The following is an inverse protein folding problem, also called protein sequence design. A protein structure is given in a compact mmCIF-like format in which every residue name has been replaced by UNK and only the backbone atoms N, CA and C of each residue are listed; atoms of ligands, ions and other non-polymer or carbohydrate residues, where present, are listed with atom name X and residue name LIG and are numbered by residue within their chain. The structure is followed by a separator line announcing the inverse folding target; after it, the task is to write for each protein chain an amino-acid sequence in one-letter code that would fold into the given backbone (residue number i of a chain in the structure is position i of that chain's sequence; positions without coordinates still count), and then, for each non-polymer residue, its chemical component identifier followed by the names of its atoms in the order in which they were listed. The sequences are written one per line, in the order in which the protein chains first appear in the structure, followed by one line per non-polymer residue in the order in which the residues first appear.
data_IF_744196495350
#
_entry.id   IF_744196495350
#
_cell.length_a   1.000
_cell.length_b   1.000
_cell.length_c   1.000
_cell.angle_alpha   90.00
_cell.angle_beta   90.00
_cell.angle_gamma   90.00
#
_symmetry.space_group_name_H-M   'P 1'
#
loop_
_entity.id
_entity.type
_entity.pdbx_description
1 polymer ?
#
# COMPACT_ATOMS: atom_id res chain seq x y z
N UNK A 1 4.08 -18.67 22.39
CA UNK A 1 4.09 -17.86 21.66
C UNK A 1 3.54 -16.87 21.90
N UNK A 2 3.87 -15.98 21.02
CA UNK A 2 3.50 -14.68 20.79
C UNK A 2 1.87 -13.96 20.61
N UNK A 3 1.17 -13.95 21.32
CA UNK A 3 -0.33 -13.58 21.62
C UNK A 3 -0.65 -12.85 20.38
N UNK A 4 -0.98 -12.61 19.15
CA UNK A 4 -1.15 -11.81 18.14
C UNK A 4 -2.41 -11.09 18.91
N UNK A 5 -1.78 -9.81 19.01
CA UNK A 5 -3.11 -8.92 19.49
C UNK A 5 -3.99 -8.35 18.04
N UNK A 6 -5.43 -8.70 18.53
CA UNK A 6 -6.52 -8.70 17.27
C UNK A 6 -6.01 -6.66 17.37
N UNK A 7 -5.66 -6.03 16.26
CA UNK A 7 -5.48 -4.47 16.18
C UNK A 7 -5.71 -4.17 14.40
N UNK A 8 -7.31 -4.31 14.17
CA UNK A 8 -7.54 -3.52 12.90
C UNK A 8 -7.80 -2.23 12.85
N UNK A 9 -7.83 -1.67 11.58
CA UNK A 9 -7.91 -0.16 11.22
C UNK A 9 -6.52 0.62 10.91
N UNK A 10 -6.44 1.54 11.16
CA UNK A 10 -5.11 2.73 10.38
C UNK A 10 -4.39 2.29 11.56
N UNK A 11 -3.30 1.87 10.98
CA UNK A 11 -1.98 1.88 11.40
C UNK A 11 -1.03 3.25 11.11
N UNK A 12 -0.06 3.33 12.25
CA UNK A 12 0.39 4.26 12.08
C UNK A 12 1.95 4.49 13.06
N UNK A 13 3.21 3.81 12.04
CA UNK A 13 4.56 3.69 13.44
C UNK A 13 5.44 4.98 13.55
N UNK A 14 6.03 5.18 14.55
CA UNK A 14 6.74 6.22 14.31
C UNK A 14 7.82 6.33 13.18
N UNK A 15 8.37 5.02 12.40
CA UNK A 15 9.18 4.82 11.68
C UNK A 15 8.37 5.30 10.37
N UNK A 16 7.03 4.92 10.31
CA UNK A 16 5.84 5.49 9.35
C UNK A 16 5.99 7.39 9.08
N UNK A 17 6.13 7.61 10.20
CA UNK A 17 6.47 9.22 10.34
C UNK A 17 7.52 9.63 9.66
N UNK A 18 8.65 9.11 10.21
CA UNK A 18 9.82 9.65 9.37
C UNK A 18 10.31 9.61 8.14
N UNK A 19 9.81 8.24 7.95
CA UNK A 19 9.69 7.77 6.36
C UNK A 19 9.08 8.97 5.35
N UNK A 20 7.83 9.63 6.12
CA UNK A 20 6.71 10.00 5.02
C UNK A 20 7.55 11.48 5.53
N UNK A 21 7.58 11.67 6.48
CA UNK A 21 8.52 13.43 6.43
C UNK A 21 10.11 13.94 5.69
N UNK A 22 10.59 12.82 5.86
CA UNK A 22 12.09 12.40 5.84
C UNK A 22 11.85 12.47 3.50
N UNK A 23 11.07 11.39 3.33
CA UNK A 23 10.57 11.02 1.86
C UNK A 23 9.96 12.27 1.24
N UNK A 24 8.91 12.75 1.84
CA UNK A 24 8.17 13.87 1.49
C UNK A 24 9.02 15.15 1.24
N UNK A 25 9.97 15.32 2.59
CA UNK A 25 11.20 16.41 2.25
C UNK A 25 11.94 16.17 0.79
N UNK A 26 12.94 15.10 0.80
CA UNK A 26 13.34 14.44 -0.24
C UNK A 26 12.82 14.67 -1.73
N UNK A 27 11.54 14.30 -2.06
CA UNK A 27 10.67 14.47 -2.87
C UNK A 27 10.43 16.07 -3.41
N UNK A 28 10.06 16.77 -2.31
CA UNK A 28 10.27 18.34 -2.41
C UNK A 28 11.71 18.73 -3.58
N UNK A 29 12.36 18.42 -2.52
CA UNK A 29 14.40 19.04 -2.90
C UNK A 29 14.69 18.43 -4.89
N UNK A 30 14.02 16.90 -4.33
CA UNK A 30 13.99 16.40 -5.96
C UNK A 30 13.47 17.00 -7.37
N UNK A 31 11.89 17.88 -6.61
CA UNK A 31 10.99 18.22 -7.74
C UNK A 31 11.81 19.81 -8.15
N UNK A 32 12.37 20.39 -7.42
CA UNK A 32 13.03 21.30 -8.06
C UNK A 32 13.90 21.27 -8.99
N UNK A 33 15.01 20.20 -9.45
CA UNK A 33 15.80 20.17 -10.09
C UNK A 33 14.79 19.15 -11.63
N UNK A 34 14.06 18.17 -11.37
CA UNK A 34 13.61 17.91 -12.73
C UNK A 34 12.02 17.14 -11.62
N UNK A 35 10.90 17.65 -12.28
CA UNK A 35 9.66 17.60 -11.49
C UNK A 35 9.20 16.25 -11.59
N UNK A 36 9.37 15.37 -12.21
CA UNK A 36 9.45 13.45 -12.18
C UNK A 36 10.60 13.01 -11.15
N UNK A 37 11.29 13.48 -10.58
CA UNK A 37 12.22 12.73 -9.96
C UNK A 37 11.69 13.06 -8.31
N UNK A 38 11.10 14.42 -8.39
CA UNK A 38 10.00 14.40 -7.25
C UNK A 38 8.62 13.38 -6.95
N UNK A 39 7.98 13.98 -8.73
CA UNK A 39 6.93 13.10 -8.30
C UNK A 39 6.85 11.64 -8.38
N UNK A 40 8.05 10.49 -8.74
CA UNK A 40 8.07 9.06 -8.84
C UNK A 40 8.41 8.69 -7.30
N UNK A 41 8.88 9.27 -6.36
CA UNK A 41 8.98 8.46 -5.02
C UNK A 41 8.18 8.94 -4.38
N UNK A 42 7.52 10.44 -4.62
CA UNK A 42 6.09 10.71 -3.99
C UNK A 42 5.05 10.12 -3.97
N UNK A 43 4.86 9.68 -5.27
CA UNK A 43 3.89 8.75 -5.92
C UNK A 43 3.93 7.17 -5.49
N UNK A 44 5.24 6.58 -5.03
CA UNK A 44 5.20 5.52 -4.52
C UNK A 44 5.17 5.01 -3.13
N UNK A 45 5.19 6.64 -2.31
CA UNK A 45 5.68 6.85 -1.15
C UNK A 45 4.28 7.21 -0.50
N UNK A 46 3.60 7.74 -0.87
CA UNK A 46 1.72 7.89 -0.94
C UNK A 46 1.34 6.67 -1.18
N UNK A 47 1.63 5.74 -2.24
CA UNK A 47 0.69 4.44 -2.01
C UNK A 47 1.21 3.32 -1.03
N UNK A 48 2.21 3.67 -1.04
CA UNK A 48 2.94 2.60 -0.04
C UNK A 48 2.63 3.21 1.70
N UNK A 49 2.43 3.94 1.74
CA UNK A 49 1.71 4.85 2.88
C UNK A 49 0.19 4.11 2.77
N UNK A 50 -0.54 4.54 1.96
CA UNK A 50 -2.17 4.07 1.48
C UNK A 50 -2.25 2.00 1.86
N UNK A 51 -1.26 1.72 1.30
CA UNK A 51 -0.79 0.39 1.60
C UNK A 51 -1.07 -0.71 2.62
N UNK A 52 -0.04 -0.07 2.74
CA UNK A 52 0.91 -0.50 4.68
C UNK A 52 -0.05 0.26 5.64
N UNK A 53 -0.22 1.14 5.49
CA UNK A 53 -1.56 1.96 6.73
C UNK A 53 -2.75 2.20 7.00
N UNK A 54 -3.68 2.51 5.37
CA UNK A 54 -4.46 2.88 5.87
C UNK A 54 -5.44 1.30 5.22
N UNK A 55 -5.18 0.78 3.76
CA UNK A 55 -5.99 -0.72 3.52
C UNK A 55 -5.57 -2.28 4.10
N UNK A 56 -3.97 -1.26 4.21
CA UNK A 56 -3.49 -2.81 5.18
C UNK A 56 -3.17 -4.34 4.07
N UNK A 57 -3.31 -3.76 2.85
CA UNK A 57 -2.93 -4.84 2.00
C UNK A 57 -1.62 -6.28 2.27
N UNK A 58 -2.37 -7.51 1.21
CA UNK A 58 -1.27 -8.65 1.56
C UNK A 58 -0.01 -8.22 0.58
N UNK A 59 1.49 -8.63 1.69
CA UNK A 59 2.33 -8.01 0.57
C UNK A 59 2.56 -8.80 -0.64
N UNK A 60 2.32 -9.56 -1.07
CA UNK A 60 1.81 -10.25 -2.59
C UNK A 60 1.60 -9.05 -3.61
N UNK A 61 0.07 -8.25 -3.44
CA UNK A 61 -0.14 -7.22 -3.81
C UNK A 61 0.62 -6.52 -3.91
N UNK A 62 1.15 -6.07 -3.04
CA UNK A 62 1.99 -4.67 -2.78
C UNK A 62 2.93 -4.55 -3.70
N UNK A 63 3.75 -5.86 -3.85
CA UNK A 63 4.75 -6.16 -4.43
C UNK A 63 4.47 -6.16 -6.17
N UNK A 64 3.36 -6.71 -6.78
CA UNK A 64 2.08 -6.80 -7.90
C UNK A 64 2.50 -5.10 -8.42
N UNK A 65 2.04 -4.48 -7.49
CA UNK A 65 1.39 -2.90 -7.92
C UNK A 65 2.43 -2.31 -8.16
N UNK A 66 4.29 -2.54 -7.14
CA UNK A 66 5.10 -2.07 -7.25
C UNK A 66 6.22 -2.87 -8.73
N UNK A 67 5.99 -3.97 -9.20
CA UNK A 67 6.61 -4.05 -9.86
C UNK A 67 6.03 -3.58 -11.32
N UNK A 68 4.88 -3.25 -11.79
CA UNK A 68 3.82 -2.58 -12.28
C UNK A 68 4.63 -1.21 -12.80
N UNK A 69 4.84 -0.37 -11.44
CA UNK A 69 4.77 0.91 -11.25
C UNK A 69 5.96 1.07 -11.96
N UNK A 70 7.56 0.08 -11.15
CA UNK A 70 8.45 0.15 -11.47
C UNK A 70 8.99 -0.05 -13.16
N UNK A 71 8.34 -0.92 -13.46
CA UNK A 71 8.33 -1.17 -15.02
C UNK A 71 7.87 -0.45 -15.73
N UNK A 72 6.80 0.45 -15.50
CA UNK A 72 6.36 1.45 -16.31
C UNK A 72 6.72 2.82 -16.14
N UNK A 73 7.18 3.28 -14.96
CA UNK A 73 8.29 4.47 -14.60
C UNK A 73 9.68 4.21 -15.25
N UNK A 74 10.00 2.65 -14.77
CA UNK A 74 11.53 2.71 -16.24
C UNK A 74 11.52 3.11 -17.75
N UNK A 75 10.24 2.10 -18.36
CA UNK A 75 10.06 2.54 -19.55
C UNK A 75 9.97 4.02 -19.83
N UNK A 76 9.20 4.34 -19.38
CA UNK A 76 9.37 5.96 -19.28
C UNK A 76 10.02 7.04 -18.95
N UNK A 77 10.90 6.40 -18.29
CA UNK A 77 11.93 7.20 -18.00
C UNK A 77 13.60 7.10 -19.26
N UNK A 78 13.65 5.50 -19.87
CA UNK A 78 14.57 5.18 -20.40
C UNK A 78 14.00 4.94 -22.37
N UNK A 79 12.76 4.93 -22.37
CA UNK A 79 12.35 5.19 -23.51
C UNK A 79 11.12 6.22 -23.94
N UNK A 80 11.05 7.10 -23.29
CA UNK A 80 10.05 8.07 -23.24
C UNK A 80 8.79 7.83 -23.37
N UNK A 81 8.12 6.34 -23.21
CA UNK A 81 6.99 5.91 -23.46
C UNK A 81 6.75 5.13 -22.32
N UNK A 82 5.12 5.01 -21.94
CA UNK A 82 4.17 4.90 -22.82
C UNK A 82 3.73 7.00 -21.91
N UNK A 83 4.71 7.65 -21.11
CA UNK A 83 5.36 8.72 -20.68
C UNK A 83 4.12 8.59 -19.17
N UNK A 84 4.69 9.54 -18.39
CA UNK A 84 4.11 9.70 -16.75
C UNK A 84 2.69 9.83 -16.82
N UNK A 85 2.06 10.56 -17.51
CA UNK A 85 0.33 10.44 -17.63
C UNK A 85 0.05 9.21 -17.11
N UNK A 86 0.39 8.26 -18.89
CA UNK A 86 -0.14 6.96 -18.86
C UNK A 86 0.34 5.94 -17.59
N UNK A 87 1.58 6.10 -17.08
CA UNK A 87 2.45 5.76 -16.53
C UNK A 87 1.49 5.76 -14.91
N UNK A 88 1.07 7.16 -14.80
CA UNK A 88 0.33 7.11 -13.71
C UNK A 88 -1.24 6.39 -13.43
N UNK A 89 -1.58 6.30 -14.35
CA UNK A 89 -3.08 6.31 -14.94
C UNK A 89 -3.30 4.81 -14.62
N UNK A 90 -2.46 3.76 -15.42
CA UNK A 90 -2.51 2.63 -15.36
C UNK A 90 -2.26 2.25 -13.88
N UNK A 91 -1.31 2.42 -13.12
CA UNK A 91 -0.70 2.41 -11.66
C UNK A 91 -2.02 2.90 -11.00
N UNK A 92 -2.47 4.16 -11.26
CA UNK A 92 -4.02 3.85 -10.41
C UNK A 92 -5.21 2.89 -10.69
N UNK A 93 -4.99 2.52 -11.92
CA UNK A 93 -5.80 1.58 -12.01
C UNK A 93 -5.71 0.24 -11.49
N UNK A 94 -4.41 -0.34 -11.48
CA UNK A 94 -3.56 -1.76 -10.50
C UNK A 94 -4.32 -1.04 -9.10
N UNK A 95 -4.07 -0.27 -8.50
CA UNK A 95 -4.27 0.06 -7.00
C UNK A 95 -5.32 -0.03 -6.85
N UNK A 96 -6.67 0.35 -7.98
CA UNK A 96 -8.25 0.43 -7.33
C UNK A 96 -8.43 -1.18 -7.38
N UNK A 97 -7.36 -2.27 -8.79
CA UNK A 97 -7.84 -3.68 -8.55
C UNK A 97 -7.55 -4.34 -7.20
N UNK A 98 -6.20 -3.61 -7.03
CA UNK A 98 -5.61 -4.77 -5.63
C UNK A 98 -6.27 -4.46 -4.08
N UNK A 99 -6.57 -3.07 -4.02
CA UNK A 99 -7.55 -2.95 -3.61
C UNK A 99 -8.50 -3.27 -3.02
N UNK A 100 -9.79 -3.58 -4.23
CA UNK A 100 -10.58 -4.17 -4.55
C UNK A 100 -10.76 -5.78 -4.26
N UNK A 101 -9.39 -6.61 -4.42
CA UNK A 101 -8.99 -7.54 -4.32
C UNK A 101 -8.97 -7.74 -2.83
N UNK A 102 -8.16 -6.81 -1.69
CA UNK A 102 -7.81 -7.36 -0.47
C UNK A 102 -9.36 -6.87 -0.07
N UNK A 103 -10.21 -5.55 0.07
CA UNK A 103 -11.71 -5.58 1.28
C UNK A 103 -12.46 -6.43 0.87
N UNK A 104 -12.12 -7.53 0.05
CA UNK A 104 -12.92 -8.72 -0.63
C UNK A 104 -12.21 -9.78 0.43
N UNK A 105 -11.33 -9.78 1.08
CA UNK A 105 -10.65 -11.16 1.44
C UNK A 105 -11.08 -11.01 3.03
N UNK A 106 -12.03 -12.57 4.04
CA UNK A 106 -12.23 -12.44 5.04
C UNK A 106 -11.28 -12.29 6.15
N UNK A 107 -9.99 -11.85 5.61
CA UNK A 107 -9.16 -11.22 6.68
C UNK A 107 -8.82 -9.61 6.50
N UNK A 108 -9.58 -9.15 5.87
CA UNK A 108 -9.90 -7.65 5.05
C UNK A 108 -9.41 -7.03 6.96
N UNK A 109 -8.86 -6.19 7.38
CA UNK A 109 -8.78 -5.67 9.02
C UNK A 109 -8.02 -4.03 8.57
N UNK A 110 -7.88 -3.10 7.13
CA UNK A 110 -7.91 -2.04 7.30
C UNK A 110 -8.94 -0.98 7.57
N UNK A 111 -8.83 -0.07 6.85
CA UNK A 111 -9.53 1.30 7.23
C UNK A 111 -11.01 0.65 7.30
N UNK A 112 -12.00 1.34 7.91
CA UNK A 112 -13.33 1.05 7.67
C UNK A 112 -13.78 -0.67 7.34
N UNK A 113 -13.33 -1.36 8.36
CA UNK A 113 -13.30 -2.61 8.68
C UNK A 113 -14.69 -2.91 8.95
N UNK A 114 -15.17 -2.42 9.68
CA UNK A 114 -16.53 -2.88 10.47
C UNK A 114 -17.82 -2.17 9.68
N UNK A 115 -17.27 -1.72 8.50
CA UNK A 115 -19.05 -1.74 7.33
C UNK A 115 -18.26 -2.38 6.50
N UNK A 116 -16.82 -2.97 6.34
CA UNK A 116 -16.93 -4.01 4.69
C UNK A 116 -16.67 -5.52 5.12
N UNK A 117 -16.29 -5.26 6.76
CA UNK A 117 -16.00 -7.09 6.84
C UNK A 117 -16.29 -7.11 8.54
N UNK A 118 -17.84 -6.79 8.74
CA UNK A 118 -18.39 -6.56 10.19
C UNK A 118 -17.48 -8.27 10.93
N UNK A 119 -17.76 -9.59 9.81
CA UNK A 119 -17.53 -10.87 11.01
C UNK A 119 -15.98 -10.81 10.78
N UNK A 120 -14.60 -10.22 10.78
CA UNK A 120 -13.13 -10.40 10.77
C UNK A 120 -13.19 -10.30 12.47
N UNK A 121 -14.21 -10.08 13.70
CA UNK A 121 -13.65 -10.78 14.87
C UNK A 121 -13.88 -12.11 15.29
N UNK A 122 -14.79 -12.31 14.70
CA UNK A 122 -15.21 -13.96 14.56
C UNK A 122 -14.70 -14.96 13.80
N UNK A 123 -14.12 -14.48 12.14
CA UNK A 123 -12.81 -15.01 11.47
C UNK A 123 -11.54 -14.82 12.43
N UNK A 124 -11.06 -14.25 13.16
CA UNK A 124 -9.54 -13.98 13.95
C UNK A 124 -10.27 -14.76 15.29
N UNK A 125 -11.11 -15.07 15.91
CA UNK A 125 -11.23 -15.90 17.05
C UNK A 125 -11.17 -17.22 16.41
N UNK A 126 -11.78 -17.90 15.33
CA UNK A 126 -11.47 -19.01 14.73
C UNK A 126 -9.85 -19.48 14.48
N UNK A 127 -9.57 -18.14 13.61
CA UNK A 127 -8.33 -18.46 13.33
C UNK A 127 -6.97 -18.72 14.99
N UNK A 128 -7.41 -17.85 16.01
CA UNK A 128 -6.85 -17.90 17.01
C UNK A 128 -6.48 -19.73 18.00
N UNK A 129 -7.99 -19.76 17.70
CA UNK A 129 -8.42 -21.14 18.13
C UNK A 129 -8.00 -22.74 17.41
N UNK A 130 -7.23 -22.52 16.01
CA UNK A 130 -7.52 -23.50 15.22
C UNK A 130 -5.95 -23.41 15.42
N UNK A 131 -4.82 -22.43 15.60
CA UNK A 131 -3.55 -22.11 15.81
C UNK A 131 -2.98 -22.71 17.16
N UNK A 132 -4.13 -22.59 18.41
CA UNK A 132 -3.78 -22.79 19.78
C UNK A 132 -4.27 -25.11 19.84
N UNK A 133 -4.63 -25.58 19.10
CA UNK A 133 -5.06 -26.96 19.21
C UNK A 133 -4.26 -27.66 18.29
N UNK A 134 -2.85 -27.39 18.13
CA UNK A 134 -2.04 -28.46 17.25
C UNK A 134 -0.50 -27.88 17.87
#
# INVERSE_FOLDING_TARGET
MKQEVFAPGFRLSVIDVFVLVGGTAAAIVLWMYVWWWGFAPAFALAHFFFFCNVVRIARPLELLWAGVFVVLAGATVAFETPGWLVTALVSLLVTVVVVAVEVRKPSYHGVGWQWINPELPAWWEARVAEKGSG
#
